data_IF_878483576752
#
_entry.id   IF_878483576752
#
_cell.length_a   1.000
_cell.length_b   1.000
_cell.length_c   1.000
_cell.angle_alpha   90.00
_cell.angle_beta   90.00
_cell.angle_gamma   90.00
#
_symmetry.space_group_name_H-M   'P 1'
#
loop_
_entity.id
_entity.type
_entity.pdbx_description
1 polymer ?
#
# COMPACT_ATOMS: atom_id res chain seq x y z
N UNK A 1 8.84 -20.89 -4.80
CA UNK A 1 10.22 -19.90 -5.39
C UNK A 1 10.18 -18.64 -4.03
N UNK A 2 11.02 -18.91 -3.41
CA UNK A 2 11.63 -17.50 -2.70
C UNK A 2 11.57 -16.39 -3.60
N UNK A 3 10.50 -15.46 -3.35
CA UNK A 3 10.32 -13.75 -4.11
C UNK A 3 11.66 -13.62 -3.44
N UNK A 4 12.42 -12.45 -4.79
CA UNK A 4 13.24 -11.91 -4.13
C UNK A 4 12.81 -10.56 -3.66
N UNK A 5 13.55 -10.35 -2.72
CA UNK A 5 13.09 -8.90 -2.08
C UNK A 5 13.97 -7.96 -2.38
N UNK A 6 13.26 -6.67 -2.28
CA UNK A 6 13.75 -5.50 -2.63
C UNK A 6 14.91 -5.13 -2.02
N UNK A 7 15.95 -4.66 -2.61
CA UNK A 7 17.07 -3.63 -1.88
C UNK A 7 16.55 -2.59 -0.99
N UNK A 8 17.34 -1.95 -0.03
CA UNK A 8 16.91 -0.90 0.68
C UNK A 8 16.74 0.59 -0.34
N UNK A 9 17.85 0.19 -1.25
CA UNK A 9 17.69 1.62 -2.53
C UNK A 9 16.65 1.41 -3.52
N UNK A 10 16.13 0.54 -3.49
CA UNK A 10 14.70 0.35 -4.59
C UNK A 10 13.41 0.51 -3.54
N UNK A 11 13.28 -0.15 -2.48
CA UNK A 11 12.14 0.25 -0.99
C UNK A 11 12.33 1.80 -1.26
N UNK A 12 13.49 2.40 -1.13
CA UNK A 12 13.56 4.09 -0.85
C UNK A 12 13.14 4.72 -2.24
N UNK A 13 13.28 4.26 -3.11
CA UNK A 13 12.78 4.78 -4.43
C UNK A 13 11.71 4.66 -4.37
N UNK A 14 10.34 3.69 -3.93
CA UNK A 14 9.18 3.52 -3.96
C UNK A 14 8.81 4.61 -2.78
N UNK A 15 9.47 4.75 -1.83
CA UNK A 15 9.03 5.29 -0.96
C UNK A 15 8.88 7.16 -1.16
N UNK A 16 9.98 7.55 -2.03
CA UNK A 16 9.52 8.89 -2.86
C UNK A 16 8.20 9.69 -3.81
N UNK A 17 7.66 8.12 -4.40
CA UNK A 17 6.71 8.08 -5.77
C UNK A 17 5.49 8.14 -4.73
N UNK A 18 4.30 8.68 -5.29
CA UNK A 18 2.98 8.49 -4.65
C UNK A 18 2.07 7.00 -5.47
N UNK A 19 1.25 6.57 -4.85
CA UNK A 19 0.81 5.41 -5.47
C UNK A 19 0.12 5.18 -6.69
N UNK A 20 -0.72 6.44 -7.41
CA UNK A 20 -0.86 6.74 -8.89
C UNK A 20 0.22 6.42 -9.60
N UNK A 21 1.57 7.08 -9.39
CA UNK A 21 2.48 6.52 -10.14
C UNK A 21 3.20 5.47 -10.46
N UNK A 22 3.00 4.64 -8.98
CA UNK A 22 2.91 3.21 -8.93
C UNK A 22 2.40 2.71 -9.94
N UNK A 23 0.90 2.64 -9.96
CA UNK A 23 -0.13 1.89 -10.13
C UNK A 23 0.04 2.19 -11.66
N UNK A 24 0.56 3.44 -12.58
CA UNK A 24 0.57 3.43 -14.04
C UNK A 24 1.71 3.15 -14.27
N UNK A 25 3.00 3.12 -13.20
CA UNK A 25 3.90 2.50 -14.18
C UNK A 25 3.74 0.76 -14.27
N UNK A 26 3.13 0.44 -13.12
CA UNK A 26 3.02 -1.13 -13.81
C UNK A 26 2.01 -1.67 -14.74
N UNK A 27 1.04 -0.47 -14.97
CA UNK A 27 0.65 -0.43 -16.45
C UNK A 27 1.35 -0.91 -17.99
N UNK A 28 2.97 -0.18 -17.64
CA UNK A 28 3.60 -0.68 -18.72
C UNK A 28 3.88 -1.75 -19.10
N UNK A 29 3.91 -2.55 -18.21
CA UNK A 29 4.17 -4.47 -18.22
C UNK A 29 3.11 -5.02 -18.71
N UNK A 30 2.02 -4.51 -18.76
CA UNK A 30 0.81 -5.58 -19.09
C UNK A 30 0.36 -5.93 -18.54
N UNK A 31 0.56 -6.70 -16.95
CA UNK A 31 0.72 -8.06 -16.40
C UNK A 31 -0.64 -7.99 -15.29
N UNK A 32 -1.48 -7.11 -15.59
CA UNK A 32 -2.95 -6.98 -15.03
C UNK A 32 -3.77 -6.37 -15.69
N UNK A 33 -5.31 -6.35 -15.22
CA UNK A 33 -5.87 -5.30 -15.72
C UNK A 33 -6.11 -4.07 -14.98
N UNK A 34 -6.21 -2.96 -15.97
CA UNK A 34 -5.57 -1.38 -15.29
C UNK A 34 -6.46 -1.29 -14.02
N UNK A 35 -8.51 -1.88 -14.01
CA UNK A 35 -8.66 -1.75 -12.64
C UNK A 35 -8.94 -2.88 -11.83
N UNK A 36 -7.77 -3.36 -11.44
CA UNK A 36 -7.09 -4.27 -10.91
C UNK A 36 -5.55 -4.30 -9.46
N UNK A 37 -5.55 -4.44 -8.58
CA UNK A 37 -4.43 -4.36 -8.17
C UNK A 37 -4.28 -3.22 -6.49
N UNK A 38 -5.40 -2.30 -6.59
CA UNK A 38 -5.60 -1.29 -5.64
C UNK A 38 -7.04 -1.46 -4.83
N UNK A 39 -6.71 -0.90 -3.42
CA UNK A 39 -7.80 -0.45 -2.87
C UNK A 39 -9.50 0.30 -3.56
N UNK A 40 -10.44 0.10 -3.22
CA UNK A 40 -11.36 0.98 -3.23
C UNK A 40 -11.74 1.68 -2.82
N UNK A 41 -12.67 2.56 -2.83
CA UNK A 41 -13.14 3.70 -2.35
C UNK A 41 -13.50 3.92 -0.56
N UNK A 42 -13.36 2.42 -0.32
CA UNK A 42 -13.90 2.05 1.59
C UNK A 42 -12.74 2.04 2.03
N UNK A 43 -11.14 2.33 1.69
CA UNK A 43 -9.96 2.87 2.58
C UNK A 43 -9.48 3.89 2.12
N UNK A 44 -9.00 4.57 3.26
CA UNK A 44 -8.44 5.85 3.32
C UNK A 44 -7.38 6.18 4.20
N UNK A 45 -6.79 6.81 3.84
CA UNK A 45 -5.42 7.10 5.00
C UNK A 45 -6.00 8.17 5.62
N UNK A 46 -5.91 7.66 7.02
CA UNK A 46 -6.51 8.56 8.37
C UNK A 46 -5.04 9.83 7.99
N UNK A 47 -4.32 9.39 8.08
CA UNK A 47 -3.45 10.47 8.57
C UNK A 47 -2.29 10.83 6.85
N UNK A 48 -2.88 11.55 5.76
CA UNK A 48 -2.97 11.70 4.82
C UNK A 48 -1.67 12.66 4.18
N UNK A 49 -0.99 13.40 5.13
CA UNK A 49 0.03 14.11 5.37
C UNK A 49 1.18 13.18 5.34
N UNK A 50 1.19 11.97 5.65
CA UNK A 50 1.95 11.22 6.16
C UNK A 50 3.04 10.35 4.78
N UNK A 51 4.35 10.34 4.72
CA UNK A 51 4.61 9.89 3.47
C UNK A 51 3.83 8.63 3.26
N UNK A 52 4.50 8.04 2.13
CA UNK A 52 4.20 6.96 1.30
C UNK A 52 4.98 6.06 2.12
N UNK A 53 4.06 4.60 2.75
CA UNK A 53 4.29 3.65 3.50
C UNK A 53 4.91 2.23 2.37
N UNK A 54 6.06 1.79 2.31
CA UNK A 54 6.22 0.30 1.79
C UNK A 54 6.48 -0.77 2.35
N UNK A 55 5.86 -1.48 2.48
CA UNK A 55 6.23 -3.13 2.83
C UNK A 55 5.61 -4.48 2.38
N UNK A 56 6.52 -5.50 2.89
CA UNK A 56 5.94 -7.08 2.82
C UNK A 56 4.53 -7.03 3.04
N UNK A 57 3.84 -7.72 2.99
CA UNK A 57 2.27 -7.65 3.67
C UNK A 57 1.92 -8.85 4.88
N UNK A 58 2.48 -8.62 6.04
CA UNK A 58 1.49 -9.15 7.39
C UNK A 58 0.19 -9.39 7.28
N UNK A 59 -0.85 -10.58 7.05
CA UNK A 59 -2.02 -10.77 7.27
C UNK A 59 -2.65 -10.99 8.40
N UNK A 60 -3.88 -10.82 8.61
CA UNK A 60 -4.64 -11.27 9.74
C UNK A 60 -6.14 -11.16 9.33
N UNK A 61 -7.09 -11.85 9.48
CA UNK A 61 -8.43 -11.33 9.78
C UNK A 61 -8.46 -10.71 11.56
N UNK A 62 -9.21 -9.59 11.86
CA UNK A 62 -10.03 -9.31 13.07
C UNK A 62 -11.61 -9.33 13.16
N UNK A 63 -11.82 -9.33 14.30
CA UNK A 63 -13.15 -9.55 14.77
C UNK A 63 -13.57 -8.82 16.29
N UNK A 64 -14.66 -8.07 16.04
CA UNK A 64 -14.68 -7.63 17.71
C UNK A 64 -16.25 -7.36 18.41
N UNK A 65 -16.88 -8.01 17.12
CA UNK A 65 -18.45 -7.64 17.84
C UNK A 65 -18.91 -8.24 19.03
N UNK A 66 -18.51 -9.67 18.82
CA UNK A 66 -19.11 -10.63 20.11
C UNK A 66 -17.86 -11.00 21.02
N UNK A 67 -17.62 -11.38 22.23
CA UNK A 67 -16.93 -12.08 22.97
C UNK A 67 -16.06 -13.60 22.62
N UNK A 68 -14.86 -13.74 22.59
CA UNK A 68 -14.56 -14.84 22.47
C UNK A 68 -15.20 -15.91 23.40
N UNK A 69 -15.53 -17.27 22.80
CA UNK A 69 -15.89 -18.32 23.62
C UNK A 69 -14.60 -18.84 25.16
N UNK A 70 -13.62 -18.44 24.44
CA UNK A 70 -12.60 -18.36 25.81
C UNK A 70 -11.26 -17.17 25.18
N UNK A 71 -10.66 -16.85 26.23
CA UNK A 71 -9.26 -16.19 26.04
C UNK A 71 -10.04 -14.54 26.52
N UNK A 72 -9.05 -13.83 26.20
CA UNK A 72 -9.23 -12.32 26.64
C UNK A 72 -8.65 -11.85 24.93
N UNK A 73 -8.90 -10.49 25.09
CA UNK A 73 -9.49 -9.09 24.12
C UNK A 73 -7.62 -9.23 23.66
N UNK A 74 -7.33 -8.95 22.09
CA UNK A 74 -5.90 -9.07 21.96
C UNK A 74 -4.93 -9.99 22.49
N UNK A 75 -5.22 -11.07 23.10
CA UNK A 75 -4.62 -12.63 23.26
C UNK A 75 -3.58 -13.53 22.57
N UNK A 76 -4.20 -13.14 20.95
CA UNK A 76 -3.28 -13.15 19.89
C UNK A 76 -2.29 -12.18 19.46
N UNK A 77 -2.51 -11.14 19.90
CA UNK A 77 -0.90 -10.32 19.66
C UNK A 77 0.47 -11.08 19.41
N UNK A 78 0.74 -11.56 20.82
CA UNK A 78 2.29 -11.90 20.53
C UNK A 78 2.71 -12.47 19.76
N UNK A 79 1.66 -13.74 19.10
CA UNK A 79 2.10 -14.77 17.81
C UNK A 79 1.99 -14.31 17.01
N UNK A 80 0.83 -12.85 17.02
CA UNK A 80 1.03 -12.50 15.51
C UNK A 80 2.22 -11.33 15.07
N UNK A 81 2.97 -10.96 16.04
CA UNK A 81 3.85 -10.48 16.30
C UNK A 81 4.88 -11.65 16.01
N UNK A 82 5.31 -12.60 16.74
CA UNK A 82 5.97 -13.69 16.36
C UNK A 82 6.04 -13.94 15.28
N UNK A 83 5.09 -14.47 14.46
CA UNK A 83 4.81 -14.86 12.89
C UNK A 83 5.36 -14.09 12.02
N UNK A 84 4.96 -12.33 11.98
CA UNK A 84 5.25 -11.49 11.08
C UNK A 84 6.67 -11.63 10.92
N UNK A 85 7.76 -12.34 12.15
CA UNK A 85 9.16 -11.99 12.23
C UNK A 85 10.15 -12.75 10.85
N UNK A 86 9.24 -13.40 10.19
CA UNK A 86 9.51 -14.43 9.17
C UNK A 86 9.51 -13.48 8.19
N UNK A 87 8.32 -12.77 7.95
CA UNK A 87 8.15 -11.94 6.79
C UNK A 87 9.45 -10.80 6.67
N UNK A 88 10.20 -10.50 5.67
CA UNK A 88 11.18 -9.78 5.10
C UNK A 88 10.69 -8.37 5.88
N UNK A 89 11.83 -7.23 5.98
CA UNK A 89 11.40 -5.70 6.41
C UNK A 89 11.69 -5.24 5.12
N UNK A 90 10.97 -4.08 4.95
CA UNK A 90 9.54 -3.07 6.01
C UNK A 90 8.24 -3.85 6.31
N UNK A 91 7.19 -3.72 6.79
CA UNK A 91 6.49 -4.32 6.71
C UNK A 91 4.99 -4.18 7.33
N UNK A 92 3.72 -4.14 6.25
CA UNK A 92 2.54 -3.54 6.37
C UNK A 92 1.88 -4.51 7.17
N UNK A 93 1.08 -4.64 8.02
CA UNK A 93 0.30 -5.20 8.55
C UNK A 93 -1.03 -4.88 8.16
N UNK A 94 -1.70 -6.06 7.15
CA UNK A 94 -2.80 -5.65 6.82
C UNK A 94 -4.06 -7.00 7.35
N UNK A 95 -5.36 -5.80 7.94
CA UNK A 95 -6.34 -7.07 8.97
C UNK A 95 -7.70 -6.98 8.05
N UNK A 96 -8.18 -7.87 7.50
CA UNK A 96 -9.66 -7.76 7.02
C UNK A 96 -10.56 -8.06 8.48
N UNK A 97 -11.04 -6.79 8.60
CA UNK A 97 -12.38 -6.82 9.42
C UNK A 97 -13.31 -7.87 9.06
N UNK A 98 -13.97 -8.70 9.89
CA UNK A 98 -15.26 -9.67 9.40
C UNK A 98 -16.38 -9.60 10.27
N UNK A 99 -16.55 -8.79 10.63
CA UNK A 99 -17.49 -7.95 11.01
C UNK A 99 -18.15 -7.16 10.25
N UNK A 100 -19.11 -7.09 9.21
CA UNK A 100 -19.77 -6.12 8.79
C UNK A 100 -21.02 -5.83 9.09
N UNK A 101 -21.47 -4.51 9.33
CA UNK A 101 -20.23 -3.36 9.36
C UNK A 101 -19.45 -3.90 10.45
N UNK A 102 -18.38 -2.90 10.28
CA UNK A 102 -17.28 -3.24 11.29
C UNK A 102 -18.24 -2.17 12.81
N UNK A 103 -17.61 -3.16 13.99
CA UNK A 103 -18.20 -2.48 15.19
C UNK A 103 -17.27 -1.81 16.18
N UNK A 104 -16.24 -2.04 16.19
CA UNK A 104 -15.35 -1.51 17.03
C UNK A 104 -14.21 -1.23 16.09
N UNK A 105 -12.68 -0.82 16.79
CA UNK A 105 -11.86 -0.45 16.16
C UNK A 105 -11.02 -1.36 15.98
N UNK A 106 -9.89 -1.64 15.05
CA UNK A 106 -9.20 -3.04 15.19
C UNK A 106 -7.81 -2.25 15.55
N UNK A 107 -7.63 -1.22 15.51
CA UNK A 107 -6.48 -0.21 16.41
C UNK A 107 -6.31 0.93 17.12
N UNK A 108 -5.59 0.81 17.64
CA UNK A 108 -5.60 2.39 18.28
C UNK A 108 -3.69 2.44 18.97
N UNK A 109 -3.60 3.62 19.70
CA UNK A 109 -2.23 3.75 20.03
C UNK A 109 -1.49 2.56 20.58
N UNK A 110 -1.99 1.62 22.03
CA UNK A 110 -1.05 0.61 21.92
C UNK A 110 -0.67 -0.88 20.36
N UNK A 111 -1.37 -0.46 19.84
CA UNK A 111 -1.51 -1.39 18.94
C UNK A 111 -0.08 -1.11 17.77
N UNK A 112 -0.45 0.42 17.64
CA UNK A 112 0.34 0.60 16.65
C UNK A 112 1.46 1.12 17.04
N UNK A 113 1.63 1.22 18.51
CA UNK A 113 2.84 1.40 19.34
C UNK A 113 3.91 0.51 19.02
N UNK A 114 2.96 -0.99 19.51
CA UNK A 114 3.93 -2.31 19.06
C UNK A 114 4.27 -2.60 17.82
N UNK A 115 3.33 -2.21 16.42
CA UNK A 115 4.34 -2.58 15.12
C UNK A 115 4.93 -1.62 15.19
N UNK A 116 5.17 0.02 15.38
CA UNK A 116 6.21 0.41 14.81
C UNK A 116 7.23 -0.02 15.98
N UNK A 117 7.47 -0.74 16.67
CA UNK A 117 8.72 -0.94 17.47
C UNK A 117 9.25 -2.10 17.13
N UNK A 118 8.49 -2.91 16.44
CA UNK A 118 8.94 -4.36 15.71
C UNK A 118 9.13 -4.11 14.08
N UNK A 119 9.52 -2.71 13.66
CA UNK A 119 10.06 -2.65 12.26
C UNK A 119 8.44 -2.31 11.40
N UNK A 120 7.27 -2.30 11.89
CA UNK A 120 6.16 -2.54 10.29
C UNK A 120 6.25 -0.63 9.81
N UNK A 121 6.02 -0.68 8.78
CA UNK A 121 6.06 0.73 8.26
C UNK A 121 4.91 1.00 7.63
N UNK A 122 3.51 0.53 8.39
CA UNK A 122 1.67 1.02 8.16
C UNK A 122 1.33 -0.47 8.49
N UNK A 123 -0.37 0.19 8.82
CA UNK A 123 -0.85 -0.80 9.02
C UNK A 123 -2.13 -0.38 8.43
N UNK A 124 -3.35 -1.22 7.59
CA UNK A 124 -4.10 -1.13 6.63
C UNK A 124 -5.47 -2.47 7.41
N UNK A 125 -6.77 -1.50 7.62
CA UNK A 125 -7.39 -2.54 7.98
C UNK A 125 -8.85 -1.66 7.35
N UNK A 126 -9.43 -3.14 7.09
CA UNK A 126 -11.11 -2.49 6.06
C UNK A 126 -12.11 -2.34 7.68
N UNK A 127 -11.63 -2.53 8.74
CA UNK A 127 -12.42 -2.18 10.10
C UNK A 127 -12.27 -0.57 10.41
N UNK A 128 -12.23 -0.35 11.47
CA UNK A 128 -12.20 1.02 11.82
C UNK A 128 -11.03 1.20 12.70
N UNK A 129 -10.53 2.87 13.73
CA UNK A 129 -9.49 3.36 13.87
C UNK A 129 -9.98 4.01 14.72
N UNK A 130 -9.10 4.22 16.11
CA UNK A 130 -9.46 5.45 17.32
C UNK A 130 -8.25 5.91 17.86
N UNK A 131 -8.08 6.93 18.48
CA UNK A 131 -6.69 7.03 19.12
C UNK A 131 -6.77 8.06 18.32
N UNK A 132 -6.93 8.49 17.37
CA UNK A 132 -6.31 9.66 16.39
C UNK A 132 -5.30 10.71 16.80
N UNK A 133 -5.42 11.32 17.92
CA UNK A 133 -4.54 12.03 17.95
C UNK A 133 -3.11 11.09 18.41
N UNK A 134 -3.66 10.59 19.30
CA UNK A 134 -2.31 9.26 19.55
C UNK A 134 -1.45 8.89 18.67
N UNK A 135 -1.87 8.57 17.64
CA UNK A 135 -1.18 7.97 16.19
C UNK A 135 -0.83 8.63 15.91
N UNK A 136 -1.68 10.11 15.55
CA UNK A 136 -0.78 10.84 14.99
C UNK A 136 0.15 11.28 15.01
N UNK A 137 1.02 11.49 16.53
CA UNK A 137 2.01 11.74 17.21
C UNK A 137 3.01 11.05 17.05
N UNK A 138 2.41 9.37 16.56
CA UNK A 138 3.68 8.71 16.26
C UNK A 138 4.30 8.44 14.88
N UNK A 139 3.83 9.60 14.10
CA UNK A 139 4.07 9.50 12.39
C UNK A 139 3.77 8.14 11.93
N UNK A 140 2.60 7.10 12.15
CA UNK A 140 2.48 5.70 11.99
C UNK A 140 1.15 5.91 10.82
N UNK A 141 1.87 5.70 9.50
CA UNK A 141 0.54 5.69 8.59
C UNK A 141 -0.24 4.10 9.13
N UNK A 142 -1.78 4.98 8.79
CA UNK A 142 -2.48 3.88 8.82
C UNK A 142 -3.80 4.14 7.67
N UNK A 143 -4.28 3.11 7.23
CA UNK A 143 -5.70 3.27 6.49
C UNK A 143 -6.64 1.91 7.17
N UNK A 144 -7.74 3.18 7.05
CA UNK A 144 -9.04 2.52 7.89
C UNK A 144 -10.13 3.10 7.14
N UNK A 145 -11.39 1.57 7.25
CA UNK A 145 -13.09 2.55 6.34
C UNK A 145 -13.06 3.83 7.25
N UNK A 146 -13.12 4.06 8.35
CA UNK A 146 -13.80 4.87 9.20
C UNK A 146 -12.99 4.92 10.79
N UNK A 147 -13.47 5.82 11.38
CA UNK A 147 -12.95 6.15 13.07
C UNK A 147 -14.49 5.67 13.95
N UNK A 148 -14.16 5.23 15.22
CA UNK A 148 -15.53 4.68 16.00
C UNK A 148 -14.70 4.23 17.65
N UNK A 149 -15.27 4.48 18.41
CA UNK A 149 -14.33 4.61 19.78
C UNK A 149 -14.30 3.46 20.49
N UNK A 150 -14.87 2.33 20.90
CA UNK A 150 -14.67 1.64 21.39
C UNK A 150 -14.22 0.26 20.46
N UNK A 151 -12.98 -0.46 21.11
CA UNK A 151 -12.52 -1.41 20.82
C UNK A 151 -13.43 -3.06 20.79
N UNK A 152 -14.06 -3.41 21.29
CA UNK A 152 -15.44 -3.82 21.40
C UNK A 152 -14.33 -5.37 22.22
N UNK A 153 -14.55 -6.80 21.56
CA UNK A 153 -14.11 -7.90 21.81
C UNK A 153 -12.89 -7.85 20.88
N UNK A 154 -11.69 -7.68 20.68
CA UNK A 154 -10.77 -7.63 19.46
C UNK A 154 -10.22 -9.17 20.01
N UNK A 155 -10.28 -9.59 18.42
CA UNK A 155 -9.73 -11.00 18.72
C UNK A 155 -9.09 -11.06 17.47
N UNK A 156 -7.95 -12.14 16.97
CA UNK A 156 -7.27 -12.65 15.54
C UNK A 156 -7.83 -13.65 15.22
N UNK A 157 -9.01 -14.57 14.78
CA UNK A 157 -9.39 -15.39 14.54
C UNK A 157 -8.67 -16.45 13.14
N UNK A 158 -7.68 -15.66 12.45
CA UNK A 158 -6.34 -16.08 11.67
C UNK A 158 -5.46 -15.32 10.91
N UNK A 159 -4.48 -15.56 11.05
CA UNK A 159 -3.38 -14.91 11.22
C UNK A 159 -2.49 -15.62 9.58
N UNK A 160 -1.49 -15.21 9.32
CA UNK A 160 -0.65 -15.38 7.75
C UNK A 160 -1.80 -16.07 6.67
N UNK A 161 -2.54 -15.69 5.91
CA UNK A 161 -4.03 -15.95 5.59
C UNK A 161 -3.78 -15.18 4.21
N UNK A 162 -4.39 -15.18 3.21
CA UNK A 162 -5.25 -14.59 1.88
C UNK A 162 -6.29 -13.30 2.97
N UNK A 163 -6.08 -12.26 2.73
CA UNK A 163 -7.29 -11.15 3.19
C UNK A 163 -7.65 -10.22 2.36
N UNK A 164 -8.51 -9.53 2.37
CA UNK A 164 -9.30 -8.91 1.48
C UNK A 164 -9.55 -7.52 2.18
N UNK A 165 -8.67 -6.45 1.60
CA UNK A 165 -8.91 -5.15 2.48
C UNK A 165 -9.52 -4.07 1.30
N UNK A 166 -10.70 -3.45 1.50
CA UNK A 166 -11.06 -2.48 0.56
C UNK A 166 -10.89 -3.09 -0.94
N UNK A 167 -11.62 -4.22 -0.92
CA UNK A 167 -11.01 -4.92 -2.36
C UNK A 167 -10.57 -5.39 -2.83
N UNK A 168 -9.00 -5.18 -2.18
CA UNK A 168 -8.06 -5.79 -2.65
C UNK A 168 -7.38 -6.57 -1.45
N UNK A 169 -7.42 -7.79 -2.97
CA UNK A 169 -6.93 -9.07 -2.08
C UNK A 169 -5.40 -8.98 -2.08
N UNK A 170 -4.54 -9.64 -0.80
CA UNK A 170 -3.97 -9.00 -0.31
C UNK A 170 -3.11 -10.72 0.28
N UNK A 171 -2.03 -11.15 0.11
CA UNK A 171 -1.61 -12.79 0.00
C UNK A 171 -0.35 -12.50 1.49
N UNK A 172 0.41 -12.95 2.26
CA UNK A 172 1.21 -13.04 2.88
C UNK A 172 2.15 -13.07 2.15
N UNK A 173 3.08 -11.69 2.38
CA UNK A 173 4.65 -11.73 1.55
C UNK A 173 4.13 -10.52 0.60
N UNK A 174 2.74 -9.78 -0.07
CA UNK A 174 2.69 -9.51 -0.91
C UNK A 174 3.55 -7.84 -0.63
N UNK A 175 4.20 -7.19 -1.86
CA UNK A 175 4.79 -6.23 -1.19
C UNK A 175 3.59 -4.61 -1.75
N UNK A 176 3.10 -3.97 -1.07
CA UNK A 176 2.29 -2.70 -0.93
C UNK A 176 2.88 -1.23 -0.94
N UNK A 177 2.48 -0.94 -1.41
CA UNK A 177 2.27 0.58 -1.66
C UNK A 177 1.09 1.12 -0.98
N UNK A 178 0.89 2.32 -0.50
CA UNK A 178 0.32 3.14 0.24
C UNK A 178 0.55 4.24 0.50
N UNK A 179 -0.09 5.04 0.10
CA UNK A 179 -0.21 7.16 0.61
C UNK A 179 -1.61 7.62 0.88
N UNK A 180 -1.73 8.74 0.93
CA UNK A 180 -3.10 9.85 0.39
C UNK A 180 -4.24 8.93 -0.24
N UNK A 181 -3.52 8.37 -1.79
CA UNK A 181 -4.34 7.90 -2.80
C UNK A 181 -4.96 6.59 -2.44
N UNK A 182 -4.45 6.15 -1.20
CA UNK A 182 -4.39 4.52 -0.77
C UNK A 182 -3.73 3.37 -1.28
N UNK A 183 -3.86 2.30 -1.73
CA UNK A 183 -3.15 1.18 -1.22
C UNK A 183 -2.36 0.60 -2.83
N UNK A 184 -2.05 0.27 -3.19
CA UNK A 184 -1.61 -0.51 -4.29
C UNK A 184 -0.38 -1.93 -4.15
N UNK A 185 -0.67 -2.97 -4.34
CA UNK A 185 0.20 -4.02 -4.46
C UNK A 185 0.83 -4.11 -6.14
N UNK A 186 2.27 -4.30 -5.33
CA UNK A 186 2.86 -4.00 -6.62
C UNK A 186 3.74 -5.81 -6.98
N UNK A 187 3.57 -6.32 -8.34
CA UNK A 187 3.79 -7.87 -8.23
C UNK A 187 4.78 -8.06 -7.81
N UNK A 188 5.84 -8.84 -7.55
CA UNK A 188 7.15 -9.23 -7.36
C UNK A 188 7.79 -9.37 -8.31
N UNK A 189 7.53 -10.05 -9.56
CA UNK A 189 8.13 -9.96 -11.02
C UNK A 189 8.76 -8.92 -11.61
N UNK A 190 7.94 -8.14 -11.46
CA UNK A 190 8.06 -6.40 -11.76
C UNK A 190 8.61 -5.85 -10.73
N UNK A 191 9.36 -5.81 -9.48
CA UNK A 191 9.03 -4.57 -8.51
C UNK A 191 10.51 -3.87 -8.55
N UNK A 192 11.50 -4.72 -8.78
CA UNK A 192 12.52 -4.02 -8.81
C UNK A 192 12.49 -3.00 -10.50
N UNK A 193 12.07 -3.65 -11.15
CA UNK A 193 11.59 -2.92 -12.56
C UNK A 193 10.69 -1.83 -11.93
N UNK A 194 9.64 -1.80 -11.68
CA UNK A 194 9.01 -0.57 -11.41
C UNK A 194 9.61 0.09 -10.42
N UNK A 195 10.61 0.27 -9.83
CA UNK A 195 11.03 0.69 -8.13
C UNK A 195 12.12 1.86 -9.60
N UNK A 196 12.54 1.34 -10.40
CA UNK A 196 13.89 1.91 -11.45
C UNK A 196 12.87 2.90 -12.54
N UNK A 197 11.64 2.38 -12.88
CA UNK A 197 11.02 3.12 -13.70
C UNK A 197 9.57 4.59 -13.39
N UNK A 198 10.04 4.70 -11.92
CA UNK A 198 9.01 5.56 -11.38
C UNK A 198 9.44 7.16 -11.88
N UNK A 199 11.28 6.97 -12.12
CA UNK A 199 11.65 8.32 -12.09
C UNK A 199 11.53 9.20 -13.66
N UNK A 200 11.89 8.12 -14.78
CA UNK A 200 11.53 8.11 -16.01
C UNK A 200 10.13 8.45 -16.42
N UNK A 201 9.17 8.05 -15.70
CA UNK A 201 7.73 8.02 -15.74
C UNK A 201 7.13 9.38 -15.81
N UNK A 202 7.64 9.95 -14.07
CA UNK A 202 7.37 11.32 -14.20
C UNK A 202 8.16 12.24 -14.63
N UNK A 203 8.79 11.98 -15.16
CA UNK A 203 9.91 12.92 -16.38
C UNK A 203 9.28 12.70 -17.37
N UNK A 204 8.66 11.89 -18.09
CA UNK A 204 7.50 12.15 -19.56
C UNK A 204 6.55 12.56 -19.05
N UNK A 205 5.57 12.51 -17.88
CA UNK A 205 4.37 13.48 -17.28
C UNK A 205 4.64 14.84 -17.47
N UNK A 206 6.43 15.45 -16.72
CA UNK A 206 7.04 16.83 -16.74
C UNK A 206 6.85 17.41 -18.19
N UNK A 207 6.70 16.66 -18.91
CA UNK A 207 7.07 17.45 -20.09
C UNK A 207 5.93 18.11 -20.41
N UNK A 208 4.21 17.81 -20.44
CA UNK A 208 3.15 18.21 -20.17
C UNK A 208 3.11 19.18 -19.29
N UNK A 209 3.26 19.06 -18.13
CA UNK A 209 2.99 20.05 -17.10
C UNK A 209 3.81 21.29 -16.76
N UNK A 210 5.27 20.89 -17.40
CA UNK A 210 6.07 22.17 -17.67
C UNK A 210 5.33 23.27 -18.47
N UNK A 211 5.08 22.31 -19.74
CA UNK A 211 4.29 23.04 -20.81
C UNK A 211 2.88 23.99 -20.28
N UNK A 212 2.12 23.58 -19.66
CA UNK A 212 1.06 23.98 -18.67
C UNK A 212 1.46 24.92 -17.92
N UNK A 213 2.52 24.55 -17.71
CA UNK A 213 2.81 26.06 -16.04
C UNK A 213 3.86 27.61 -17.16
N UNK A 214 3.89 27.10 -18.08
CA UNK A 214 4.25 28.47 -18.94
C UNK A 214 2.90 29.48 -19.39
N UNK A 215 3.89 30.86 -19.36
CA UNK A 215 2.86 31.64 -19.32
C UNK A 215 1.57 32.07 -20.23
N UNK A 216 1.80 31.55 -21.23
CA UNK A 216 0.93 31.02 -22.38
C UNK A 216 0.77 30.04 -23.30
N UNK A 217 -0.18 28.93 -22.73
CA UNK A 217 -0.02 27.89 -23.55
C UNK A 217 -1.65 28.06 -24.44
N UNK A 218 -0.87 27.47 -25.23
CA UNK A 218 -1.90 27.48 -26.74
C UNK A 218 -2.52 25.49 -26.74
N UNK A 219 -3.15 25.82 -27.65
CA UNK A 219 -4.19 24.21 -27.96
C UNK A 219 -2.68 23.87 -28.86
N UNK A 220 -1.88 24.09 -29.74
CA UNK A 220 -1.34 23.28 -30.84
C UNK A 220 0.03 23.33 -29.92
N UNK A 221 0.52 23.99 -29.46
CA UNK A 221 1.75 23.58 -28.28
C UNK A 221 1.29 22.94 -27.25
N UNK A 222 0.36 22.75 -26.63
CA UNK A 222 -0.26 21.35 -25.76
C UNK A 222 -0.54 20.25 -26.33
N UNK A 223 -0.69 20.37 -27.87
CA UNK A 223 -0.97 18.90 -28.33
C UNK A 223 0.51 18.50 -28.96
N UNK A 224 1.17 19.22 -28.94
CA UNK A 224 2.90 19.17 -29.32
C UNK A 224 3.24 18.10 -28.17
N UNK A 225 3.22 19.10 -27.17
CA UNK A 225 3.58 18.80 -25.50
C UNK A 225 3.23 17.14 -25.26
N UNK A 226 1.96 16.75 -25.55
CA UNK A 226 0.99 15.56 -25.23
C UNK A 226 2.09 14.51 -26.50
N UNK A 227 1.97 14.86 -27.52
CA UNK A 227 3.20 14.20 -28.44
C UNK A 227 4.22 13.77 -28.21
N UNK A 228 4.97 14.80 -27.53
CA UNK A 228 6.40 14.40 -26.68
C UNK A 228 5.87 13.43 -25.97
N UNK A 229 5.57 13.52 -24.83
CA UNK A 229 4.94 12.57 -23.65
C UNK A 229 4.79 11.46 -24.07
N UNK A 230 3.61 11.19 -25.05
CA UNK A 230 3.40 10.28 -25.45
C UNK A 230 4.71 9.11 -26.16
N UNK A 231 5.42 9.88 -27.18
CA UNK A 231 6.70 9.25 -27.44
C UNK A 231 7.43 8.76 -25.98
N UNK A 232 7.81 9.21 -25.19
CA UNK A 232 8.43 9.24 -23.93
C UNK A 232 8.00 7.64 -23.36
N UNK A 233 6.43 7.88 -22.96
CA UNK A 233 6.06 6.86 -22.68
C UNK A 233 5.85 5.14 -23.30
N UNK A 234 6.11 5.19 -24.59
CA UNK A 234 6.41 4.28 -25.62
C UNK A 234 7.20 3.81 -25.55
N UNK A 235 8.76 4.28 -25.22
CA UNK A 235 9.94 4.06 -24.89
C UNK A 235 10.26 3.38 -23.80
N UNK A 236 9.24 3.93 -22.50
CA UNK A 236 8.99 3.41 -21.30
C UNK A 236 9.00 1.96 -20.89
N UNK A 237 8.16 1.97 -22.09
CA UNK A 237 6.65 0.81 -22.41
C UNK A 237 7.80 -0.66 -23.39
N UNK A 238 8.97 0.03 -23.91
CA UNK A 238 9.69 -0.75 -24.92
C UNK A 238 10.88 -1.42 -23.72
N UNK A 239 11.17 -0.17 -23.20
CA UNK A 239 11.97 -0.96 -21.63
C UNK A 239 11.77 -1.42 -21.18
N UNK A 240 10.16 -1.74 -20.35
CA UNK A 240 9.44 -2.36 -19.42
C UNK A 240 9.08 -3.77 -20.19
N UNK A 241 9.09 -4.06 -21.38
CA UNK A 241 8.71 -5.31 -21.94
C UNK A 241 10.30 -6.09 -22.08
N UNK A 242 11.03 -5.19 -22.36
CA UNK A 242 12.57 -5.69 -22.42
C UNK A 242 13.01 -6.51 -20.74
N UNK A 243 12.84 -5.73 -19.71
CA UNK A 243 12.85 -6.02 -18.61
C UNK A 243 12.04 -7.13 -17.77
N UNK A 244 11.17 -7.59 -18.80
CA UNK A 244 10.50 -8.75 -18.99
C UNK A 244 10.78 -10.01 -19.17
N UNK A 245 11.61 -9.77 -19.81
CA UNK A 245 11.96 -10.83 -21.09
C UNK A 245 13.50 -11.23 -20.59
N UNK A 246 14.11 -10.61 -20.06
CA UNK A 246 15.27 -10.79 -19.05
C UNK A 246 15.43 -11.38 -18.05
N UNK A 247 14.24 -11.62 -17.20
CA UNK A 247 14.19 -12.54 -15.51
C UNK A 247 13.62 -13.52 -16.59
N UNK A 248 12.94 -14.01 -17.53
CA UNK A 248 12.31 -14.91 -18.36
C UNK A 248 13.23 -16.27 -18.29
#
# INVERSE_FOLDING_TARGET
MTSETLSAAQLAKLQKVDSPTIANVIELFDVRSYVAGYSNLTLKAIYPKLRPAVGYAVTATFRAAYPAESGDSYGGMPQLIADAMATPAPRIVAFQDLDDPPRAATYGEIMVTTFQKFGFSGLITSGAARDIEQVDRLQFPCWASSVIVSHGYCRFPGVNLDVTVGGLQVKPGDLLHADANGIVNIPHPIAAAVAELCEPYIQAEEIILQYLRSSQPTTAGYGEAVLKAKHRMAELKERARSLLKAKS
#
